data_IF_115814143318
#
_entry.id   IF_115814143318
#
_cell.length_a   1.000
_cell.length_b   1.000
_cell.length_c   1.000
_cell.angle_alpha   90.00
_cell.angle_beta   90.00
_cell.angle_gamma   90.00
#
_symmetry.space_group_name_H-M   'P 1'
#
loop_
_entity.id
_entity.type
_entity.pdbx_description
1 polymer ?
#
# COMPACT_ATOMS: atom_id res chain seq x y z
N UNK A 1 11.06 -13.32 19.09
CA UNK A 1 11.21 -13.86 17.73
C UNK A 1 10.52 -12.84 16.97
N UNK A 2 12.26 -12.23 16.57
CA UNK A 2 12.11 -10.72 15.55
C UNK A 2 12.55 -11.50 14.12
N UNK A 3 11.90 -11.70 13.09
CA UNK A 3 12.32 -12.10 11.82
C UNK A 3 13.35 -11.53 11.29
N UNK A 4 14.06 -11.26 10.87
CA UNK A 4 14.86 -10.97 9.95
C UNK A 4 14.08 -10.43 9.09
N UNK A 5 14.26 -8.99 9.42
CA UNK A 5 13.79 -8.11 8.01
C UNK A 5 14.88 -8.03 6.98
N UNK A 6 14.10 -8.54 6.15
CA UNK A 6 14.91 -8.38 4.85
C UNK A 6 15.82 -7.25 4.77
N UNK A 7 17.02 -6.84 4.35
CA UNK A 7 17.64 -5.82 3.80
C UNK A 7 17.75 -5.28 2.77
N UNK A 8 17.52 -4.15 2.25
CA UNK A 8 17.86 -3.45 0.65
C UNK A 8 18.19 -4.06 -0.35
N UNK A 9 19.88 -4.97 0.45
CA UNK A 9 20.26 -5.73 -0.41
C UNK A 9 19.43 -7.26 -0.78
N UNK A 10 18.45 -7.44 0.30
CA UNK A 10 18.11 -9.05 -0.48
C UNK A 10 17.15 -8.60 -1.45
N UNK A 11 16.35 -7.43 -1.58
CA UNK A 11 15.63 -6.79 -2.82
C UNK A 11 16.82 -7.06 -4.34
N UNK A 12 17.81 -7.06 -3.96
CA UNK A 12 18.23 -7.25 -5.22
C UNK A 12 18.60 -8.54 -6.34
N UNK A 13 17.73 -9.85 -5.55
CA UNK A 13 17.28 -11.04 -6.26
C UNK A 13 16.12 -10.99 -7.39
N UNK A 14 15.48 -9.43 -7.44
CA UNK A 14 14.38 -9.17 -7.81
C UNK A 14 14.89 -8.88 -9.43
N UNK A 15 14.92 -10.26 -10.00
CA UNK A 15 15.89 -10.00 -11.35
C UNK A 15 14.37 -9.69 -12.24
N UNK A 16 14.64 -9.10 -13.76
CA UNK A 16 13.38 -8.82 -14.41
C UNK A 16 12.25 -9.60 -14.70
N UNK A 17 11.01 -8.84 -14.62
CA UNK A 17 9.93 -9.41 -14.28
C UNK A 17 9.34 -10.45 -13.16
N UNK A 18 9.85 -10.02 -11.89
CA UNK A 18 9.47 -10.24 -11.03
C UNK A 18 8.85 -9.29 -9.96
N UNK A 19 7.75 -9.68 -9.37
CA UNK A 19 7.18 -8.87 -8.49
C UNK A 19 7.57 -9.13 -7.11
N UNK A 20 7.57 -7.59 -6.22
CA UNK A 20 7.79 -7.71 -5.15
C UNK A 20 6.92 -7.78 -3.66
N UNK A 21 6.60 -8.11 -3.01
CA UNK A 21 5.46 -7.97 -1.87
C UNK A 21 6.44 -7.40 -0.78
N UNK A 22 6.90 -6.00 -0.60
CA UNK A 22 6.91 -5.60 0.62
C UNK A 22 5.62 -4.92 1.80
N UNK A 23 6.30 -5.18 2.86
CA UNK A 23 5.21 -4.99 4.14
C UNK A 23 5.62 -4.44 5.50
N UNK A 24 5.51 -3.30 5.52
CA UNK A 24 6.68 -2.53 6.61
C UNK A 24 5.34 -1.45 7.20
N UNK A 25 5.82 -1.05 8.47
CA UNK A 25 4.92 0.05 9.02
C UNK A 25 5.61 1.11 8.81
N UNK A 26 7.07 1.65 8.29
CA UNK A 26 7.55 2.73 8.40
C UNK A 26 7.03 3.23 6.87
N UNK A 27 6.23 4.70 6.77
CA UNK A 27 5.70 4.96 5.46
C UNK A 27 6.87 5.09 4.74
N UNK A 28 8.13 6.13 5.29
CA UNK A 28 8.94 6.65 4.55
C UNK A 28 9.99 5.30 3.47
N UNK A 29 9.93 4.01 3.84
CA UNK A 29 10.67 3.03 3.16
C UNK A 29 9.43 2.43 2.55
N UNK A 30 8.14 2.58 2.68
CA UNK A 30 7.16 2.30 1.88
C UNK A 30 7.23 3.08 0.20
N UNK A 31 6.95 4.46 0.76
CA UNK A 31 6.99 5.33 -0.28
C UNK A 31 8.19 5.42 -1.56
N UNK A 32 9.50 5.32 -0.75
CA UNK A 32 10.91 4.73 -1.38
C UNK A 32 11.37 3.87 -1.96
N UNK A 33 10.48 2.55 -2.26
CA UNK A 33 10.81 1.36 -2.32
C UNK A 33 9.70 0.96 -3.51
N UNK A 34 8.24 1.41 -2.74
CA UNK A 34 7.32 0.75 -3.68
C UNK A 34 6.80 1.75 -4.59
N UNK A 35 6.61 0.86 -6.25
CA UNK A 35 5.87 1.76 -6.86
C UNK A 35 4.31 1.60 -6.85
N UNK A 36 3.41 0.97 -6.28
CA UNK A 36 2.48 1.09 -5.78
C UNK A 36 2.18 0.26 -4.55
N UNK A 37 1.27 0.92 -3.61
CA UNK A 37 0.90 0.37 -2.21
C UNK A 37 -0.93 0.23 -2.39
N UNK A 38 -1.32 -1.25 -1.53
CA UNK A 38 -2.37 -1.52 -1.43
C UNK A 38 -2.62 -1.60 -0.12
N UNK A 39 -3.85 -0.75 0.84
CA UNK A 39 -4.19 -0.66 1.72
C UNK A 39 -5.39 -1.94 2.10
N UNK A 40 -4.99 -2.92 3.11
CA UNK A 40 -5.85 -3.89 3.68
C UNK A 40 -6.72 -3.60 4.53
N UNK A 41 -7.70 -3.51 4.71
CA UNK A 41 -8.85 -3.69 6.01
C UNK A 41 -10.20 -4.89 5.69
N UNK A 42 -9.65 -5.71 6.96
CA UNK A 42 -10.97 -6.20 7.29
C UNK A 42 -11.25 -7.29 6.30
N UNK A 43 -9.47 -7.96 5.54
CA UNK A 43 -10.09 -8.63 4.43
C UNK A 43 -10.25 -8.36 2.63
N UNK A 44 -9.93 -6.95 2.96
CA UNK A 44 -10.76 -6.09 1.60
C UNK A 44 -9.42 -5.02 1.18
N UNK A 45 -9.31 -5.18 0.16
CA UNK A 45 -8.13 -4.00 -0.12
C UNK A 45 -9.18 -2.41 -0.32
N UNK A 46 -8.97 -1.15 0.58
CA UNK A 46 -9.57 -0.43 0.63
C UNK A 46 -9.08 0.87 -0.26
N UNK A 47 -8.24 0.85 -0.32
CA UNK A 47 -7.38 2.08 -1.34
C UNK A 47 -5.97 1.78 -1.90
N UNK A 48 -6.03 2.29 -3.26
CA UNK A 48 -4.66 1.73 -4.02
C UNK A 48 -4.12 3.31 -4.22
N UNK A 49 -2.99 3.32 -4.03
CA UNK A 49 -1.66 4.28 -4.40
C UNK A 49 -0.73 3.97 -5.32
N UNK A 50 -0.67 4.22 -6.58
CA UNK A 50 0.40 3.68 -7.50
C UNK A 50 1.02 5.10 -8.36
N UNK A 51 0.31 6.16 -8.38
CA UNK A 51 0.80 7.37 -9.14
C UNK A 51 1.35 8.76 -7.61
N UNK A 52 2.23 9.47 -7.35
CA UNK A 52 2.10 10.28 -6.30
C UNK A 52 1.89 9.65 -5.16
N UNK A 53 2.31 8.68 -5.09
CA UNK A 53 2.48 8.23 -3.49
C UNK A 53 3.43 9.03 -2.77
N UNK A 54 3.07 9.54 -1.63
CA UNK A 54 3.60 10.37 -0.43
C UNK A 54 3.43 9.74 1.00
N UNK A 55 4.15 9.99 1.94
CA UNK A 55 4.22 9.80 3.50
C UNK A 55 2.54 10.16 3.81
N UNK A 56 2.29 11.46 3.57
CA UNK A 56 0.95 12.22 3.47
C UNK A 56 -0.54 11.51 2.92
N UNK A 57 -0.56 11.26 1.82
CA UNK A 57 -1.53 10.30 1.06
C UNK A 57 -1.49 9.25 1.75
N UNK A 58 -0.33 8.41 2.53
CA UNK A 58 -0.35 6.92 2.46
C UNK A 58 -0.78 7.03 4.35
N UNK A 59 -0.62 7.86 4.74
CA UNK A 59 -1.17 7.99 6.37
C UNK A 59 -2.12 8.41 6.00
N UNK A 60 -3.36 8.76 5.07
CA UNK A 60 -4.36 9.33 4.70
C UNK A 60 -5.49 8.03 4.50
N UNK A 61 -5.01 7.74 3.77
CA UNK A 61 -5.70 6.40 3.06
C UNK A 61 -5.34 5.32 4.34
N UNK A 62 -4.32 5.39 5.23
CA UNK A 62 -4.44 4.04 6.21
C UNK A 62 -4.67 5.03 7.38
N UNK A 63 -5.70 6.03 7.83
CA UNK A 63 -6.67 6.49 8.70
C UNK A 63 -7.92 6.69 8.25
N UNK A 64 -8.21 6.24 6.55
CA UNK A 64 -9.37 6.35 5.94
C UNK A 64 -10.61 5.64 6.97
N UNK A 65 -11.42 6.04 7.29
CA UNK A 65 -13.16 5.07 7.74
C UNK A 65 -13.47 4.99 6.23
N UNK A 66 -13.66 3.80 6.00
CA UNK A 66 -14.16 3.01 4.38
C UNK A 66 -15.62 4.06 4.53
N UNK A 67 -15.83 4.83 3.79
CA UNK A 67 -17.44 4.78 3.48
C UNK A 67 -17.53 6.58 2.83
N UNK A 68 -16.51 6.99 2.35
CA UNK A 68 -16.30 8.11 1.02
C UNK A 68 -16.32 7.49 -0.20
N UNK A 69 -17.68 6.97 -0.25
CA UNK A 69 -17.51 6.26 -1.78
C UNK A 69 -17.41 7.61 -2.64
N UNK A 70 -16.64 8.09 -3.94
CA UNK A 70 -16.96 9.12 -4.78
C UNK A 70 -18.27 8.20 -5.80
N UNK A 71 -19.38 8.66 -5.50
CA UNK A 71 -20.71 8.79 -6.48
C UNK A 71 -20.92 7.20 -7.38
N UNK A 72 -21.17 6.14 -6.67
CA UNK A 72 -22.19 5.39 -6.96
C UNK A 72 -23.71 5.82 -7.01
N UNK A 73 -24.03 5.93 -8.61
CA UNK A 73 -25.52 6.31 -8.30
C UNK A 73 -26.65 5.64 -7.30
N UNK A 74 -27.19 6.09 -6.52
CA UNK A 74 -28.33 5.40 -5.87
C UNK A 74 -29.62 4.75 -6.72
N UNK A 75 -28.90 3.41 -6.53
CA UNK A 75 -30.33 2.94 -7.71
C UNK A 75 -31.99 2.67 -6.60
N UNK A 76 -32.50 3.02 -7.49
CA UNK A 76 -34.28 3.51 -6.52
C UNK A 76 -34.57 2.02 -6.44
N UNK A 77 -35.13 2.06 -5.29
CA UNK A 77 -36.17 0.73 -4.46
C UNK A 77 -37.39 0.10 -5.43
#
# INVERSE_FOLDING_TARGET
>A
MRGAQPGPQDLAGAGEGKAVLLASTDLAELVDLCDRVLVFRRGRITEEIAAELTEQNLSLAMNASPGEEPGAAQEPR
#
